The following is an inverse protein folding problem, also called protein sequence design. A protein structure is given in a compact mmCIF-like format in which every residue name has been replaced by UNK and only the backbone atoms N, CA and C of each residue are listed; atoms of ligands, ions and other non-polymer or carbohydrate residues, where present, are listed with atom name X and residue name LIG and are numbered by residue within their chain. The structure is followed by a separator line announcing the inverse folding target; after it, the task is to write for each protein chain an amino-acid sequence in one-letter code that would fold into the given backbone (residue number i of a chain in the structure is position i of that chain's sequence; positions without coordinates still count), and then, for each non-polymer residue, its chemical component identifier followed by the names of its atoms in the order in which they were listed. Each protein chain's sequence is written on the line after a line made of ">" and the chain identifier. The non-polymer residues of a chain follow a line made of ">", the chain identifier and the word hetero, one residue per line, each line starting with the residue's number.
data_IF_982520518371
#
_entry.id   IF_982520518371
#
_cell.length_a   1.000
_cell.length_b   1.000
_cell.length_c   1.000
_cell.angle_alpha   90.00
_cell.angle_beta   90.00
_cell.angle_gamma   90.00
#
_symmetry.space_group_name_H-M   'P 1'
#
loop_
_entity.id
_entity.type
_entity.pdbx_description
1 polymer ?
#
# COMPACT_ATOMS: atom_id res chain seq x y z
N UNK A 1 25.46 29.32 -33.13
CA UNK A 1 26.76 28.92 -31.98
C UNK A 1 25.97 27.29 -31.70
N UNK A 2 27.22 26.43 -31.29
CA UNK A 2 26.11 25.15 -30.84
C UNK A 2 25.50 25.19 -28.93
N UNK A 3 24.95 23.98 -29.29
CA UNK A 3 23.13 24.68 -28.15
C UNK A 3 24.32 23.62 -26.89
N UNK A 4 24.07 24.37 -25.30
CA UNK A 4 25.21 24.42 -24.65
C UNK A 4 24.01 23.62 -23.03
N UNK A 5 23.32 22.54 -23.52
CA UNK A 5 23.17 21.49 -22.61
C UNK A 5 22.86 20.10 -23.17
N UNK A 6 23.99 19.37 -23.37
CA UNK A 6 24.03 18.31 -23.86
C UNK A 6 25.30 17.99 -23.85
N UNK A 7 25.75 16.79 -22.68
CA UNK A 7 26.73 16.22 -22.23
C UNK A 7 27.14 14.78 -22.81
N UNK A 8 27.36 14.95 -24.44
CA UNK A 8 27.75 14.05 -25.01
C UNK A 8 29.18 14.73 -25.50
N UNK A 9 30.21 13.91 -24.99
CA UNK A 9 31.61 14.22 -25.39
C UNK A 9 32.21 12.85 -26.34
N UNK A 10 32.74 12.98 -27.44
CA UNK A 10 33.10 11.85 -28.10
C UNK A 10 34.58 11.84 -28.17
N UNK A 11 35.50 11.19 -27.01
CA UNK A 11 36.48 10.41 -27.32
C UNK A 11 37.30 11.57 -27.78
N UNK A 12 38.35 10.77 -26.50
CA UNK A 12 39.78 10.89 -26.52
C UNK A 12 40.54 9.89 -25.80
N UNK A 13 41.18 8.81 -26.76
CA UNK A 13 42.15 8.23 -26.28
C UNK A 13 43.25 8.55 -25.89
N UNK A 14 44.08 8.40 -24.45
CA UNK A 14 45.40 8.27 -24.23
C UNK A 14 45.64 7.15 -23.13
N UNK A 15 46.79 6.40 -23.84
CA UNK A 15 47.15 4.98 -23.42
C UNK A 15 48.15 4.93 -21.95
N UNK A 16 48.26 4.38 -21.18
CA UNK A 16 49.22 3.50 -20.15
C UNK A 16 48.64 3.98 -19.12
N UNK A 17 48.42 2.55 -18.25
CA UNK A 17 49.23 2.09 -17.51
C UNK A 17 49.02 0.55 -16.58
N UNK A 18 49.18 -0.18 -16.96
CA UNK A 18 49.36 -1.60 -16.59
C UNK A 18 49.06 -1.82 -15.18
N UNK A 19 48.17 -2.11 -14.04
CA UNK A 19 47.86 -2.69 -12.89
C UNK A 19 46.74 -3.61 -12.53
N UNK A 20 46.72 -5.15 -12.71
CA UNK A 20 45.93 -6.11 -12.58
C UNK A 20 45.10 -5.81 -11.40
N UNK A 21 43.94 -5.56 -11.93
CA UNK A 21 42.76 -5.92 -10.76
C UNK A 21 41.89 -6.93 -11.76
N UNK A 22 41.65 -7.94 -10.87
CA UNK A 22 40.58 -8.76 -11.20
C UNK A 22 39.53 -8.63 -11.26
N UNK A 23 38.85 -7.89 -12.00
CA UNK A 23 37.15 -7.39 -12.02
C UNK A 23 36.53 -8.52 -12.13
N UNK A 24 35.98 -8.98 -10.60
CA UNK A 24 34.26 -9.62 -10.68
C UNK A 24 33.61 -9.51 -11.42
N UNK A 25 33.43 -10.41 -12.96
CA UNK A 25 31.95 -9.87 -13.42
C UNK A 25 30.97 -10.33 -12.56
N UNK A 26 30.53 -9.10 -11.84
CA UNK A 26 28.83 -9.17 -11.26
C UNK A 26 27.74 -8.94 -12.66
N UNK A 27 27.77 -10.32 -13.45
CA UNK A 27 26.37 -9.89 -13.82
C UNK A 27 25.89 -9.14 -13.62
N UNK A 28 25.20 -7.99 -14.58
CA UNK A 28 24.65 -7.46 -14.29
C UNK A 28 22.87 -8.17 -14.11
N UNK A 29 22.79 -8.42 -13.52
CA UNK A 29 21.55 -8.81 -12.77
C UNK A 29 20.13 -7.59 -13.01
N UNK A 30 19.35 -8.00 -14.55
CA UNK A 30 18.82 -7.52 -15.16
C UNK A 30 17.71 -6.95 -14.26
N UNK A 31 17.10 -5.87 -14.20
CA UNK A 31 16.15 -5.08 -13.20
C UNK A 31 15.07 -5.66 -13.79
N UNK A 32 14.35 -6.51 -13.19
CA UNK A 32 12.55 -6.53 -13.84
C UNK A 32 11.62 -5.97 -12.99
N UNK A 33 11.12 -4.84 -13.23
CA UNK A 33 10.35 -3.92 -12.63
C UNK A 33 8.77 -4.65 -12.45
N UNK A 34 8.39 -4.48 -11.67
CA UNK A 34 7.18 -4.76 -11.17
C UNK A 34 6.04 -3.46 -11.75
N UNK A 35 4.83 -4.73 -12.05
CA UNK A 35 3.08 -4.20 -12.79
C UNK A 35 2.60 -3.90 -11.83
N UNK A 36 2.29 -2.80 -11.28
CA UNK A 36 1.34 -2.04 -10.48
C UNK A 36 0.01 -1.68 -11.52
N UNK A 37 -1.02 -2.43 -10.93
CA UNK A 37 -2.58 -2.17 -12.08
C UNK A 37 -3.27 -1.74 -11.09
N UNK A 38 -3.49 -0.51 -11.72
CA UNK A 38 -4.50 0.26 -11.00
C UNK A 38 -6.05 0.64 -11.51
N UNK A 39 -7.25 -0.24 -10.71
CA UNK A 39 -8.33 0.08 -11.12
C UNK A 39 -9.27 0.78 -10.56
N UNK A 40 -10.63 1.48 -10.64
CA UNK A 40 -11.39 2.09 -10.24
C UNK A 40 -12.24 1.46 -8.58
N UNK A 41 -12.64 0.08 -9.30
CA UNK A 41 -12.97 -0.80 -8.20
C UNK A 41 -12.63 -1.88 -7.76
N UNK A 42 -12.88 -2.48 -7.00
CA UNK A 42 -12.42 -4.08 -6.29
C UNK A 42 -13.61 -4.93 -6.98
N UNK A 43 -14.55 -4.79 -7.78
CA UNK A 43 -15.15 -5.23 -9.00
C UNK A 43 -14.33 -5.52 -9.53
N UNK A 44 -13.64 -4.56 -10.28
CA UNK A 44 -13.06 -4.77 -11.75
C UNK A 44 -11.47 -5.45 -11.27
N UNK A 45 -11.25 -5.14 -10.44
CA UNK A 45 -10.14 -6.27 -10.10
C UNK A 45 -10.76 -7.58 -9.42
N UNK A 46 -11.26 -8.52 -9.12
CA UNK A 46 -12.11 -9.45 -9.44
C UNK A 46 -12.29 -10.17 -10.78
N UNK A 47 -12.69 -9.36 -11.81
CA UNK A 47 -12.85 -9.50 -13.47
C UNK A 47 -11.46 -9.26 -13.51
N UNK A 48 -10.59 -8.83 -13.72
CA UNK A 48 -9.01 -8.72 -14.11
C UNK A 48 -8.30 -9.95 -13.61
N UNK A 49 -9.13 -10.53 -12.29
CA UNK A 49 -8.15 -11.58 -11.95
C UNK A 49 -8.57 -12.82 -12.48
N UNK A 50 -10.04 -13.16 -12.71
CA UNK A 50 -10.50 -14.11 -12.99
C UNK A 50 -9.99 -14.44 -14.63
N UNK A 51 -9.79 -13.00 -15.21
CA UNK A 51 -9.69 -13.44 -16.95
C UNK A 51 -8.12 -13.46 -16.79
N UNK A 52 -7.13 -13.11 -15.95
CA UNK A 52 -5.61 -13.57 -15.67
C UNK A 52 -5.63 -14.95 -15.35
N UNK A 53 -6.85 -15.64 -14.43
CA UNK A 53 -6.63 -17.11 -14.46
C UNK A 53 -6.94 -17.78 -15.36
N UNK A 54 -7.79 -17.26 -16.52
CA UNK A 54 -7.85 -18.62 -18.03
C UNK A 54 -6.60 -17.83 -18.74
N UNK A 55 -5.13 -17.28 -18.63
CA UNK A 55 -4.12 -16.87 -19.35
C UNK A 55 -3.00 -17.84 -19.19
N UNK A 56 -2.37 -18.26 -20.04
CA UNK A 56 -1.05 -18.46 -19.76
C UNK A 56 -0.13 -18.22 -18.82
N UNK A 57 -0.83 -16.87 -18.52
CA UNK A 57 0.08 -16.13 -17.38
C UNK A 57 -0.87 -16.22 -15.85
N UNK A 58 -1.45 -17.06 -15.65
CA UNK A 58 -2.41 -17.53 -14.29
C UNK A 58 -1.17 -17.69 -13.45
N UNK A 59 -0.12 -18.19 -13.49
CA UNK A 59 0.90 -18.51 -12.20
C UNK A 59 2.01 -17.91 -11.79
N UNK A 60 1.72 -16.62 -12.80
CA UNK A 60 2.60 -15.06 -12.29
C UNK A 60 2.41 -15.00 -10.92
N UNK A 61 3.69 -14.61 -10.44
CA UNK A 61 3.50 -14.23 -8.60
C UNK A 61 2.58 -12.88 -9.01
N UNK A 62 1.33 -13.01 -8.20
CA UNK A 62 0.64 -11.61 -7.87
C UNK A 62 0.32 -11.67 -6.57
N UNK A 63 0.00 -10.11 -6.46
CA UNK A 63 -0.79 -9.73 -5.06
C UNK A 63 -2.11 -8.64 -5.71
N UNK A 64 -2.84 -8.50 -4.46
CA UNK A 64 -4.03 -7.63 -4.40
C UNK A 64 -4.21 -7.11 -3.18
N UNK A 65 -3.81 -5.74 -3.38
CA UNK A 65 -4.19 -4.62 -2.33
C UNK A 65 -5.36 -4.17 -1.99
N UNK A 66 -5.75 -4.53 -1.15
CA UNK A 66 -7.12 -3.63 -0.69
C UNK A 66 -7.79 -3.61 1.10
N UNK A 67 -8.19 -2.30 1.10
CA UNK A 67 -8.76 -1.84 2.66
C UNK A 67 -8.98 -2.78 3.22
N UNK A 68 -8.70 -2.63 4.71
CA UNK A 68 -9.51 -3.32 6.11
C UNK A 68 -10.91 -4.00 5.53
N UNK A 69 -11.91 -3.40 4.71
CA UNK A 69 -13.43 -3.56 4.91
C UNK A 69 -12.97 -4.77 4.05
N UNK A 70 -12.42 -4.86 2.82
CA UNK A 70 -12.83 -6.20 2.57
C UNK A 70 -11.82 -7.11 2.87
N UNK A 71 -10.82 -6.99 3.93
CA UNK A 71 -10.17 -7.96 4.06
C UNK A 71 -9.46 -8.37 5.36
N UNK A 72 -10.20 -7.59 6.46
CA UNK A 72 -10.07 -8.13 8.03
C UNK A 72 -11.42 -9.20 8.20
N UNK A 73 -10.63 -10.06 8.87
CA UNK A 73 -11.58 -11.20 9.38
C UNK A 73 -11.65 -11.12 11.14
N UNK A 74 -11.06 -10.36 11.74
CA UNK A 74 -11.21 -10.24 13.29
C UNK A 74 -12.48 -9.70 13.64
N UNK A 75 -13.19 -11.21 14.09
CA UNK A 75 -14.67 -11.14 14.38
C UNK A 75 -15.34 -9.66 14.95
N UNK A 76 -14.32 -8.94 15.92
CA UNK A 76 -14.68 -7.48 16.42
C UNK A 76 -14.91 -6.51 15.23
N UNK A 77 -13.44 -6.39 14.87
CA UNK A 77 -12.81 -5.47 14.43
C UNK A 77 -13.70 -5.49 12.90
N UNK A 78 -14.13 -6.61 12.09
CA UNK A 78 -14.75 -6.75 10.91
C UNK A 78 -15.89 -6.03 10.61
N UNK A 79 -16.63 -6.28 11.89
CA UNK A 79 -17.94 -5.62 12.40
C UNK A 79 -18.57 -4.09 12.79
N UNK A 80 -16.75 -3.32 12.59
CA UNK A 80 -17.05 -2.57 13.51
C UNK A 80 -17.48 -0.70 12.71
N UNK A 81 -17.69 -1.37 11.03
CA UNK A 81 -18.12 -0.59 10.17
C UNK A 81 -16.95 0.77 10.17
N UNK A 82 -17.24 2.16 9.83
CA UNK A 82 -16.20 3.08 10.36
C UNK A 82 -14.62 3.06 11.27
N UNK A 83 -14.92 2.46 12.48
CA UNK A 83 -14.16 2.28 13.30
C UNK A 83 -13.18 0.74 13.50
N UNK A 84 -13.19 0.49 12.09
CA UNK A 84 -12.58 -0.57 11.45
C UNK A 84 -10.86 -0.13 11.40
N UNK A 85 -10.27 1.15 11.36
CA UNK A 85 -9.05 0.95 11.08
C UNK A 85 -7.96 1.73 12.46
N UNK A 86 -9.27 2.31 13.68
CA UNK A 86 -8.87 2.60 14.83
C UNK A 86 -8.47 1.40 15.68
N UNK A 87 -9.77 0.41 15.18
CA UNK A 87 -9.16 -0.59 16.66
C UNK A 87 -8.68 -1.82 16.14
N UNK A 88 -8.23 -1.61 14.50
CA UNK A 88 -7.04 -2.24 14.06
C UNK A 88 -5.84 -1.98 14.85
N UNK A 89 -5.67 -0.54 14.44
CA UNK A 89 -4.39 0.11 15.69
C UNK A 89 -3.93 -0.24 16.75
N UNK A 90 -5.52 -0.01 17.36
CA UNK A 90 -5.47 -0.35 18.81
C UNK A 90 -5.03 -1.31 19.45
N UNK A 91 -5.10 -2.88 18.80
CA UNK A 91 -4.69 -3.79 18.22
C UNK A 91 -3.37 -4.20 18.24
N UNK A 92 -2.69 -3.63 17.76
CA UNK A 92 -1.64 -3.72 16.91
C UNK A 92 -0.73 -2.99 17.80
N UNK A 93 -1.08 -2.31 18.18
CA UNK A 93 -0.21 -1.23 19.89
C UNK A 93 0.23 -2.06 20.93
N UNK A 94 -0.98 -3.28 21.14
CA UNK A 94 -1.17 -4.08 22.25
C UNK A 94 -1.15 -3.82 23.40
N UNK A 95 -2.02 -2.27 23.42
CA UNK A 95 -2.45 -1.69 24.56
C UNK A 95 -3.11 -2.30 25.45
N UNK A 96 -3.39 -2.68 26.83
CA UNK A 96 -4.17 -3.12 27.63
C UNK A 96 -4.21 -4.86 27.89
N UNK A 97 -2.72 -5.78 26.97
CA UNK A 97 -2.43 -7.11 26.68
C UNK A 97 -3.27 -7.41 25.84
N UNK A 98 -4.25 -6.68 25.28
CA UNK A 98 -5.00 -7.37 23.93
C UNK A 98 -4.28 -7.03 22.48
N UNK A 99 -3.70 -8.34 21.97
CA UNK A 99 -3.36 -7.90 20.43
C UNK A 99 -4.19 -8.93 19.34
N UNK A 100 -3.99 -8.37 18.27
CA UNK A 100 -5.17 -8.99 17.22
C UNK A 100 -3.84 -10.42 16.88
N UNK A 101 -4.50 -11.70 17.06
CA UNK A 101 -4.63 -12.84 16.85
C UNK A 101 -4.11 -13.92 15.14
N UNK A 102 -4.43 -12.75 14.48
CA UNK A 102 -4.42 -12.54 13.34
C UNK A 102 -2.92 -12.38 12.34
N UNK A 103 -3.03 -10.88 12.75
CA UNK A 103 -1.85 -10.42 12.88
C UNK A 103 -0.70 -11.05 12.83
N UNK A 104 -0.07 -12.06 13.98
CA UNK A 104 0.98 -12.73 14.56
C UNK A 104 1.10 -13.66 13.56
N UNK A 105 0.00 -14.48 12.98
CA UNK A 105 -0.14 -15.07 11.37
C UNK A 105 0.39 -14.63 10.57
N UNK A 106 0.11 -13.52 9.86
CA UNK A 106 0.21 -13.13 8.87
C UNK A 106 1.20 -13.77 7.67
N UNK A 107 2.52 -13.73 8.27
CA UNK A 107 3.67 -14.85 7.96
C UNK A 107 3.28 -16.45 7.11
N UNK A 108 2.24 -16.84 7.83
CA UNK A 108 1.89 -18.42 7.23
C UNK A 108 1.25 -18.11 6.05
N UNK A 109 0.49 -17.15 5.56
CA UNK A 109 0.27 -16.79 4.40
C UNK A 109 1.35 -16.49 3.12
N UNK A 110 2.38 -15.94 3.48
CA UNK A 110 3.35 -16.04 2.96
C UNK A 110 4.39 -17.04 2.49
N UNK A 111 4.11 -17.48 3.07
CA UNK A 111 4.82 -19.21 3.76
C UNK A 111 4.15 -19.85 2.50
N UNK A 112 2.71 -19.66 2.64
CA UNK A 112 1.76 -21.15 1.76
C UNK A 112 1.95 -20.59 0.50
N UNK A 113 1.95 -19.89 -0.23
CA UNK A 113 2.26 -19.36 -1.31
C UNK A 113 3.49 -19.64 -1.94
N UNK A 114 4.30 -18.51 -1.00
CA UNK A 114 5.37 -19.49 -1.70
C UNK A 114 6.05 -20.96 -1.78
N UNK A 115 5.61 -21.74 -0.97
CA UNK A 115 5.10 -23.32 -1.16
C UNK A 115 4.64 -23.40 -2.59
N UNK A 116 3.28 -22.88 -3.09
CA UNK A 116 2.71 -23.30 -4.03
C UNK A 116 3.05 -23.01 -4.82
N UNK A 117 4.13 -21.63 -5.08
CA UNK A 117 4.83 -21.17 -6.27
C UNK A 117 6.11 -22.37 -6.68
N UNK A 118 7.04 -22.62 -4.87
CA UNK A 118 7.57 -23.86 -5.68
C UNK A 118 7.11 -25.15 -6.27
N UNK A 119 5.82 -25.01 -5.75
CA UNK A 119 5.63 -26.93 -6.41
C UNK A 119 4.47 -26.63 -7.80
N UNK A 120 5.12 -25.39 -8.19
CA UNK A 120 3.83 -25.16 -9.53
C UNK A 120 2.06 -25.05 -9.40
N UNK A 121 1.73 -25.15 -8.39
CA UNK A 121 0.62 -25.30 -7.84
C UNK A 121 -0.34 -23.80 -7.74
N UNK A 122 0.48 -22.88 -8.06
CA UNK A 122 -0.39 -21.66 -7.83
C UNK A 122 -1.04 -20.70 -9.07
N UNK A 123 -1.71 -20.33 -8.68
CA UNK A 123 -2.71 -19.77 -9.49
C UNK A 123 -3.21 -18.49 -9.02
N UNK A 124 -3.43 -17.57 -10.01
CA UNK A 124 -4.39 -15.99 -9.76
C UNK A 124 -5.49 -16.62 -8.65
N UNK A 125 -6.00 -15.47 -8.19
CA UNK A 125 -6.94 -15.83 -7.18
C UNK A 125 -7.06 -14.49 -6.57
N UNK A 126 -8.89 -14.26 -5.96
CA UNK A 126 -9.14 -13.36 -6.05
C UNK A 126 -9.04 -12.30 -4.64
N UNK A 127 -9.85 -11.61 -3.98
CA UNK A 127 -9.63 -11.31 -2.80
C UNK A 127 -10.61 -12.49 -1.84
N UNK A 128 -11.67 -12.79 -2.29
CA UNK A 128 -12.47 -13.72 -2.01
C UNK A 128 -11.78 -14.83 -1.10
N UNK A 129 -10.92 -15.32 -2.14
CA UNK A 129 -9.51 -16.34 -1.85
C UNK A 129 -8.65 -16.24 -0.91
N UNK A 130 -7.90 -14.93 -0.86
CA UNK A 130 -7.08 -14.64 0.36
C UNK A 130 -7.86 -14.51 1.67
N UNK A 131 -9.13 -14.21 1.76
CA UNK A 131 -9.87 -14.14 2.61
C UNK A 131 -10.40 -15.29 3.21
N UNK A 132 -10.59 -16.36 2.53
CA UNK A 132 -10.80 -17.64 2.71
C UNK A 132 -10.36 -18.53 3.50
N UNK A 133 -8.69 -17.82 2.52
CA UNK A 133 -7.15 -18.91 2.78
C UNK A 133 -7.21 -18.50 4.87
N UNK A 134 -7.33 -17.12 4.61
CA UNK A 134 -6.96 -16.12 5.67
C UNK A 134 -7.51 -16.67 7.14
N UNK A 135 -9.16 -17.01 7.03
CA UNK A 135 -9.71 -18.05 7.93
C UNK A 135 -9.41 -19.01 8.38
N UNK A 136 -9.06 -19.83 7.03
CA UNK A 136 -8.20 -21.21 7.37
C UNK A 136 -7.10 -21.25 8.06
N UNK A 137 -6.55 -20.54 8.03
CA UNK A 137 -4.59 -20.46 8.33
C UNK A 137 -4.38 -20.01 9.33
N UNK A 138 -5.47 -18.85 10.09
CA UNK A 138 -5.95 -18.08 11.38
C UNK A 138 -4.64 -16.63 11.01
N UNK A 139 -4.51 -16.15 9.99
CA UNK A 139 -3.88 -15.40 9.66
C UNK A 139 -4.31 -14.19 8.85
N UNK A 140 -3.78 -12.62 8.75
CA UNK A 140 -4.36 -11.56 8.72
C UNK A 140 -3.81 -11.32 7.09
N UNK A 141 -5.03 -11.54 6.50
CA UNK A 141 -5.31 -11.05 5.22
C UNK A 141 -4.76 -9.71 4.64
N UNK A 142 -5.22 -8.81 5.36
CA UNK A 142 -4.71 -7.60 4.89
C UNK A 142 -3.36 -6.73 4.75
N UNK A 143 -2.65 -7.80 6.21
CA UNK A 143 -1.11 -7.86 6.30
C UNK A 143 0.08 -9.16 5.20
N UNK A 144 -0.38 -10.33 5.25
CA UNK A 144 -0.59 -11.19 4.10
C UNK A 144 -0.67 -10.46 2.84
N UNK A 145 -1.37 -10.00 2.39
CA UNK A 145 -0.99 -9.45 0.34
C UNK A 145 -0.36 -8.03 0.69
N UNK A 146 -0.05 -7.20 2.37
CA UNK A 146 1.11 -6.59 1.87
C UNK A 146 2.58 -7.13 2.13
N UNK A 147 3.03 -7.97 2.95
CA UNK A 147 4.30 -9.13 2.78
C UNK A 147 4.32 -9.93 1.27
N UNK A 148 3.06 -10.34 0.82
CA UNK A 148 3.13 -10.79 -0.18
C UNK A 148 3.35 -9.39 -1.82
N UNK A 149 3.31 -8.23 -1.36
CA UNK A 149 3.45 -7.49 -2.73
C UNK A 149 5.56 -7.66 -2.67
N UNK A 150 5.74 -7.79 -1.56
CA UNK A 150 7.38 -7.43 -2.10
C UNK A 150 7.83 -8.76 -2.95
N UNK A 151 7.42 -9.84 -3.01
CA UNK A 151 7.69 -11.08 -4.04
C UNK A 151 7.17 -11.16 -5.27
N UNK A 152 5.85 -10.24 -5.14
CA UNK A 152 4.80 -10.16 -6.32
C UNK A 152 5.41 -9.29 -7.66
N UNK A 153 5.15 -10.40 -8.82
CA UNK A 153 5.39 -9.39 -10.30
C UNK A 153 4.39 -8.71 -10.60
N UNK A 154 3.19 -8.69 -10.18
CA UNK A 154 1.95 -8.08 -10.85
C UNK A 154 1.16 -7.75 -9.55
N UNK A 155 0.73 -6.03 -9.18
CA UNK A 155 0.21 -6.28 -8.08
C UNK A 155 -1.17 -4.99 -8.29
N UNK A 156 -2.56 -5.72 -7.90
CA UNK A 156 -3.67 -5.28 -8.32
C UNK A 156 -4.12 -4.31 -7.19
N UNK A 157 -4.44 -3.04 -7.53
CA UNK A 157 -5.11 -2.16 -6.52
C UNK A 157 -5.55 -1.23 -6.76
N UNK A 158 -7.14 -0.76 -6.06
CA UNK A 158 -7.46 0.84 -6.26
C UNK A 158 -6.81 2.21 -6.70
N UNK A 159 -6.96 3.29 -7.14
CA UNK A 159 -6.48 4.20 -7.63
C UNK A 159 -5.95 4.72 -6.58
N UNK A 160 -6.40 4.66 -5.36
CA UNK A 160 -6.08 5.56 -4.60
C UNK A 160 -4.75 4.86 -3.74
N UNK A 161 -4.32 3.57 -3.94
CA UNK A 161 -3.22 2.84 -3.35
C UNK A 161 -2.41 3.46 -4.13
N UNK A 162 -2.25 4.31 -5.84
CA UNK A 162 -0.92 4.75 -6.18
C UNK A 162 -1.09 6.30 -6.00
N UNK A 163 -2.05 7.03 -5.85
CA UNK A 163 -2.33 8.32 -6.06
C UNK A 163 -2.00 9.12 -5.09
N UNK A 164 -2.69 8.30 -3.52
CA UNK A 164 -2.81 8.92 -2.21
C UNK A 164 -1.22 9.24 -1.99
N UNK A 165 -0.48 9.80 -1.30
CA UNK A 165 0.75 10.05 -1.01
C UNK A 165 0.88 8.99 0.57
N UNK A 166 0.00 8.92 1.36
CA UNK A 166 -0.37 8.86 2.71
C UNK A 166 -0.23 7.15 2.52
N UNK A 167 -1.35 6.84 1.84
CA UNK A 167 -1.57 5.42 1.35
C UNK A 167 -0.32 5.12 0.83
N UNK A 168 0.64 5.33 0.46
CA UNK A 168 1.72 4.89 -0.71
C UNK A 168 2.85 4.47 0.31
N UNK A 169 2.95 6.34 1.53
CA UNK A 169 3.62 5.58 2.60
C UNK A 169 3.56 4.47 3.94
N UNK A 170 2.18 4.03 3.92
CA UNK A 170 1.71 3.51 4.92
C UNK A 170 1.76 2.15 4.50
N UNK A 171 2.04 2.17 3.08
CA UNK A 171 1.90 0.61 2.07
C UNK A 171 3.23 0.02 2.02
N UNK A 172 3.92 0.89 2.18
CA UNK A 172 5.56 1.22 1.30
C UNK A 172 5.76 0.90 -0.49
N UNK A 173 4.98 1.43 -0.57
CA UNK A 173 4.54 1.60 -2.18
C UNK A 173 5.53 2.67 -2.67
N UNK A 174 6.39 2.13 -3.47
CA UNK A 174 7.16 2.84 -4.39
C UNK A 174 7.47 2.52 -5.50
N UNK A 175 6.76 3.82 -6.78
CA UNK A 175 6.51 3.14 -8.05
C UNK A 175 7.92 3.65 -9.00
N UNK A 176 8.70 4.50 -8.50
CA UNK A 176 10.28 4.38 -9.05
C UNK A 176 10.79 3.44 -9.64
N UNK A 177 11.21 3.79 -11.10
CA UNK A 177 11.16 2.28 -11.90
C UNK A 177 10.67 0.94 -11.48
N UNK A 178 9.70 1.40 -11.36
CA UNK A 178 8.24 0.44 -12.07
C UNK A 178 7.51 0.74 -12.97
N UNK A 179 6.90 -0.69 -13.33
CA UNK A 179 5.27 -0.32 -14.55
C UNK A 179 3.98 -0.06 -13.91
N UNK A 180 3.48 1.20 -14.39
CA UNK A 180 1.80 1.79 -13.81
C UNK A 180 0.61 0.99 -14.96
N UNK A 181 -0.04 0.93 -14.75
CA UNK A 181 -1.01 0.39 -15.49
C UNK A 181 -2.07 1.35 -15.18
N UNK A 182 -2.91 2.06 -15.70
CA UNK A 182 -4.07 2.46 -15.56
C UNK A 182 -5.23 2.38 -15.87
N UNK A 183 -6.04 1.21 -15.95
CA UNK A 183 -7.18 1.25 -16.46
C UNK A 183 -8.60 1.53 -15.77
N UNK A 184 -9.30 2.15 -17.29
CA UNK A 184 -10.62 3.30 -16.79
C UNK A 184 -9.43 4.39 -16.53
N UNK A 185 -8.42 4.90 -17.18
CA UNK A 185 -8.42 6.02 -16.91
C UNK A 185 -9.07 7.28 -16.70
N UNK A 186 -10.12 7.41 -17.05
CA UNK A 186 -11.32 8.17 -17.53
C UNK A 186 -11.56 9.03 -15.77
N UNK A 187 -11.13 7.85 -15.18
CA UNK A 187 -11.99 8.62 -13.21
C UNK A 187 -10.79 9.05 -12.94
N UNK A 188 -9.83 8.98 -13.15
CA UNK A 188 -8.17 9.45 -12.42
C UNK A 188 -8.34 10.45 -11.88
N UNK A 189 -8.66 11.88 -12.65
CA UNK A 189 -8.89 13.34 -12.16
C UNK A 189 -9.31 13.01 -11.03
N UNK A 190 -10.97 12.88 -10.71
CA UNK A 190 -11.58 12.77 -9.77
C UNK A 190 -10.85 12.40 -8.30
N UNK A 191 -10.38 10.41 -8.81
CA UNK A 191 -9.93 10.27 -7.62
C UNK A 191 -8.20 11.14 -6.94
N UNK A 192 -7.49 11.75 -8.23
CA UNK A 192 -6.64 12.28 -7.50
C UNK A 192 -6.96 13.46 -6.88
N UNK A 193 -8.23 14.31 -7.34
CA UNK A 193 -8.80 15.42 -6.54
C UNK A 193 -9.36 15.05 -5.61
N UNK A 194 -10.46 13.78 -5.31
CA UNK A 194 -10.71 13.19 -4.20
C UNK A 194 -9.36 12.90 -3.07
N UNK A 195 -8.09 12.34 -3.51
CA UNK A 195 -7.18 11.80 -2.11
C UNK A 195 -6.41 13.43 -1.83
N UNK A 196 -6.74 14.36 -2.63
CA UNK A 196 -6.14 15.65 -1.62
C UNK A 196 -7.00 16.78 -1.12
N UNK A 197 -8.23 16.41 -1.41
CA UNK A 197 -9.71 17.09 -0.87
C UNK A 197 -9.61 16.51 0.56
N UNK A 198 -10.22 17.60 1.24
CA UNK A 198 -10.61 17.24 2.72
C UNK A 198 -11.68 18.18 3.18
N UNK A 199 -13.04 18.12 3.39
CA UNK A 199 -14.49 18.54 4.16
C UNK A 199 -14.56 18.02 4.87
N UNK A 200 -14.72 19.56 5.98
CA UNK A 200 -15.19 19.78 7.12
C UNK A 200 -16.39 20.17 7.37
N UNK A 201 -17.17 19.21 8.24
CA UNK A 201 -18.67 19.43 8.78
C UNK A 201 -18.64 20.34 9.91
N UNK A 202 -19.57 20.64 10.58
CA UNK A 202 -19.71 21.61 11.26
C UNK A 202 -19.85 20.62 12.62
N UNK A 203 -20.52 19.25 12.63
CA UNK A 203 -20.26 18.47 13.89
C UNK A 203 -18.67 17.79 13.91
N UNK A 204 -18.12 17.52 13.12
CA UNK A 204 -16.58 17.28 13.05
C UNK A 204 -16.03 18.85 14.27
N UNK A 205 -16.43 20.18 13.48
CA UNK A 205 -15.41 21.13 14.26
C UNK A 205 -16.17 21.48 15.21
N UNK A 206 -17.15 21.00 15.76
CA UNK A 206 -18.09 21.12 17.28
C UNK A 206 -17.10 19.58 17.74
N UNK A 207 -17.26 18.19 17.48
CA UNK A 207 -16.34 17.99 18.39
C UNK A 207 -14.57 17.88 18.41
N UNK A 208 -14.29 18.23 17.58
CA UNK A 208 -12.49 19.26 17.58
C UNK A 208 -12.57 20.04 18.77
N UNK A 209 -13.41 21.02 18.60
CA UNK A 209 -13.17 22.21 19.65
C UNK A 209 -13.55 21.75 21.03
N UNK A 210 -14.53 21.03 21.32
CA UNK A 210 -14.79 20.03 23.34
C UNK A 210 -13.55 19.37 23.52
N UNK A 211 -12.68 18.30 22.30
CA UNK A 211 -11.46 17.86 22.50
C UNK A 211 -10.20 19.00 22.70
N UNK A 212 -10.21 19.69 22.07
CA UNK A 212 -9.43 20.79 22.36
C UNK A 212 -9.41 21.96 23.56
N UNK A 213 -10.81 21.96 23.92
CA UNK A 213 -11.00 22.40 24.99
C UNK A 213 -10.94 21.75 26.12
N UNK A 214 -11.17 20.35 26.00
CA UNK A 214 -10.19 19.14 27.33
C UNK A 214 -8.76 19.35 27.21
N UNK A 215 -8.39 19.48 26.27
CA UNK A 215 -6.79 19.42 26.32
C UNK A 215 -6.33 20.73 26.88
N UNK A 216 -6.73 21.78 26.57
CA UNK A 216 -6.34 23.15 27.51
C UNK A 216 -6.96 23.10 28.82
N UNK A 217 -7.70 23.00 29.48
CA UNK A 217 -8.41 22.48 30.56
C UNK A 217 -7.12 21.85 31.76
N UNK A 218 -6.91 20.90 31.08
CA UNK A 218 -5.65 20.23 31.49
C UNK A 218 -4.72 20.30 31.32
N UNK A 219 -4.06 21.40 31.00
CA UNK A 219 -2.76 21.91 30.65
C UNK A 219 -1.82 20.74 29.59
N UNK A 220 -2.63 19.72 28.98
CA UNK A 220 -1.52 18.87 27.88
C UNK A 220 -1.36 20.02 26.76
N UNK A 221 -0.14 20.62 26.77
CA UNK A 221 0.61 21.02 25.41
C UNK A 221 -0.36 22.54 25.43
N UNK A 222 -0.65 23.09 26.66
CA UNK A 222 -1.82 24.11 25.94
C UNK A 222 -1.18 25.10 25.05
N UNK A 223 0.21 25.59 24.86
CA UNK A 223 0.55 26.36 24.07
C UNK A 223 0.16 25.88 22.92
N UNK A 224 0.38 24.73 22.47
CA UNK A 224 0.20 24.07 20.93
C UNK A 224 -1.13 24.25 20.42
N UNK A 225 -2.61 23.81 21.71
CA UNK A 225 -4.01 23.98 21.29
C UNK A 225 -4.62 25.04 21.09
N UNK A 226 -4.82 25.93 22.33
CA UNK A 226 -4.96 27.32 22.74
C UNK A 226 -5.21 27.67 21.15
N UNK A 227 -4.29 27.69 20.19
CA UNK A 227 -4.53 29.10 18.36
C UNK A 227 -5.47 27.82 17.87
N UNK A 228 -5.31 26.43 17.89
CA UNK A 228 -6.29 25.11 17.49
C UNK A 228 -7.50 25.73 17.75
N UNK A 229 -7.90 25.88 19.42
CA UNK A 229 -9.33 26.37 19.66
C UNK A 229 -10.06 27.51 19.42
N UNK A 230 -8.87 28.80 19.78
CA UNK A 230 -9.49 29.84 18.66
C UNK A 230 -9.98 29.89 17.29
N UNK A 231 -9.26 28.41 16.51
CA UNK A 231 -9.84 28.53 15.12
C UNK A 231 -10.86 27.95 15.07
N UNK A 232 -11.13 27.00 15.70
CA UNK A 232 -12.78 26.15 16.07
C UNK A 232 -13.46 26.85 16.49
N UNK A 233 -13.45 27.94 17.36
CA UNK A 233 -14.50 28.46 17.99
C UNK A 233 -14.84 30.23 17.12
N UNK A 234 -13.84 30.62 16.29
CA UNK A 234 -14.14 31.25 15.18
C UNK A 234 -15.10 31.62 14.05
N UNK A 235 -14.89 29.75 13.69
CA UNK A 235 -15.72 28.80 12.75
C UNK A 235 -17.10 28.63 13.02
N UNK A 236 -17.49 28.54 14.51
CA UNK A 236 -18.21 27.77 14.64
C UNK A 236 -19.38 29.17 15.32
#
# INVERSE_FOLDING_TARGET
>A
GPCTECSCDPGKETAKDAGNTKKKEKGEQLFVPKIFFGTRTHKQISQITRELKRTAYSTVSMTILSSRDYTCIHPTVSSSGSNRNEMCVELLDGKHGKSCLYYHGAHKLGEHHALQSAHRVYQAWDIEDLVSLGKKLRACPYFAARELMVGADIVFCPYNYLLDPQIRESMDINLKDQVVILDEAHNIEDCARESVSYSVTESQLRAAREELDFMVNNNIRQKDHEPLRAVCCSLT
#
